data_IF_311572617637
#
_entry.id   IF_311572617637
#
_cell.length_a   1.000
_cell.length_b   1.000
_cell.length_c   1.000
_cell.angle_alpha   90.00
_cell.angle_beta   90.00
_cell.angle_gamma   90.00
#
_symmetry.space_group_name_H-M   'P 1'
#
loop_
_entity.id
_entity.type
_entity.pdbx_description
1 polymer ?
#
# COMPACT_ATOMS: atom_id res chain seq x y z
N UNK A 1 22.88 -20.85 -36.32
CA UNK A 1 24.04 -21.27 -34.99
C UNK A 1 23.58 -20.22 -33.70
N UNK A 2 23.02 -20.20 -33.01
CA UNK A 2 23.06 -19.41 -31.68
C UNK A 2 24.36 -19.62 -30.89
N UNK A 3 24.80 -18.43 -30.47
CA UNK A 3 26.23 -18.77 -29.99
C UNK A 3 25.49 -18.49 -28.17
N UNK A 4 25.73 -19.78 -27.92
CA UNK A 4 25.09 -19.77 -26.62
C UNK A 4 26.34 -19.10 -25.73
N UNK A 5 26.13 -17.38 -25.22
CA UNK A 5 27.11 -16.69 -24.20
C UNK A 5 26.99 -17.45 -22.62
N UNK A 6 27.69 -17.92 -22.22
CA UNK A 6 27.65 -18.27 -20.56
C UNK A 6 27.00 -17.39 -19.78
N UNK A 7 25.92 -16.74 -19.25
CA UNK A 7 25.62 -15.78 -18.41
C UNK A 7 26.52 -15.88 -17.69
N UNK A 8 26.52 -14.65 -16.35
CA UNK A 8 27.32 -14.00 -15.57
C UNK A 8 27.33 -15.37 -14.20
N UNK A 9 28.73 -15.49 -14.00
CA UNK A 9 28.60 -16.50 -13.09
C UNK A 9 28.20 -15.95 -11.58
N UNK A 10 27.19 -16.35 -10.99
CA UNK A 10 26.14 -15.68 -10.07
C UNK A 10 27.06 -16.19 -8.27
N UNK A 11 28.56 -16.00 -8.26
CA UNK A 11 29.21 -16.29 -7.39
C UNK A 11 30.08 -14.74 -7.83
N UNK A 12 30.60 -14.30 -8.87
CA UNK A 12 31.03 -13.01 -9.11
C UNK A 12 30.22 -12.01 -8.90
N UNK A 13 29.82 -11.49 -7.78
CA UNK A 13 29.57 -10.05 -6.98
C UNK A 13 29.58 -8.46 -8.07
N UNK A 14 29.84 -9.20 -9.46
CA UNK A 14 30.18 -8.66 -10.50
C UNK A 14 27.94 -7.96 -10.66
N UNK A 15 28.35 -6.22 -11.07
CA UNK A 15 27.09 -5.46 -11.16
C UNK A 15 26.50 -6.39 -12.42
N UNK A 16 24.70 -6.65 -12.40
CA UNK A 16 24.89 -7.36 -13.50
C UNK A 16 24.09 -6.25 -14.01
N UNK A 17 23.95 -5.49 -15.35
CA UNK A 17 23.18 -4.66 -16.22
C UNK A 17 21.55 -5.00 -15.88
N UNK A 18 20.53 -4.61 -15.16
CA UNK A 18 19.04 -5.33 -15.26
C UNK A 18 18.74 -4.01 -16.16
N UNK A 19 19.58 -2.90 -16.89
CA UNK A 19 18.74 -1.83 -18.12
C UNK A 19 19.41 -2.51 -19.39
N UNK A 20 20.55 -3.46 -19.09
CA UNK A 20 21.01 -3.70 -20.73
C UNK A 20 20.08 -4.84 -21.35
N UNK A 21 20.53 -4.83 -22.52
CA UNK A 21 20.09 -6.42 -23.42
C UNK A 21 19.29 -5.22 -24.48
N UNK A 22 17.90 -6.52 -24.84
CA UNK A 22 17.04 -6.31 -25.95
C UNK A 22 15.87 -5.41 -25.00
N UNK A 23 16.00 -4.56 -24.10
CA UNK A 23 14.80 -3.88 -23.50
C UNK A 23 13.45 -3.30 -24.31
N UNK A 24 12.12 -3.46 -23.96
CA UNK A 24 11.52 -3.03 -25.14
C UNK A 24 11.34 -1.66 -25.12
N UNK A 25 11.28 -0.90 -24.13
CA UNK A 25 11.26 0.86 -24.18
C UNK A 25 12.18 1.21 -23.55
N UNK A 26 13.73 1.18 -23.91
CA UNK A 26 14.87 2.09 -23.98
C UNK A 26 15.10 2.90 -23.08
N UNK A 27 14.02 4.57 -24.16
CA UNK A 27 13.76 5.62 -23.44
C UNK A 27 13.04 6.06 -22.52
N UNK A 28 11.96 4.88 -21.76
CA UNK A 28 11.47 4.67 -20.72
C UNK A 28 12.69 4.17 -19.46
N UNK A 29 13.36 3.42 -19.61
CA UNK A 29 14.76 2.83 -18.85
C UNK A 29 15.27 4.18 -18.71
N UNK A 30 16.18 4.53 -19.53
CA UNK A 30 17.17 5.63 -19.26
C UNK A 30 16.31 6.66 -18.63
N UNK A 31 14.88 7.40 -18.67
CA UNK A 31 14.22 8.56 -18.30
C UNK A 31 14.45 7.69 -17.06
N UNK A 32 13.70 6.88 -16.28
CA UNK A 32 13.60 6.56 -14.57
C UNK A 32 15.05 6.45 -14.10
N UNK A 33 15.81 5.62 -14.96
CA UNK A 33 17.20 5.42 -14.26
C UNK A 33 18.07 6.82 -14.06
N UNK A 34 17.60 7.67 -14.10
CA UNK A 34 18.17 9.12 -14.29
C UNK A 34 17.57 9.51 -13.35
N UNK A 35 16.10 9.37 -12.58
CA UNK A 35 15.79 9.98 -11.61
C UNK A 35 15.63 9.49 -10.45
N UNK A 36 15.66 8.21 -10.85
CA UNK A 36 15.87 7.62 -9.38
C UNK A 36 16.68 6.96 -8.46
N UNK A 37 17.30 6.72 -7.32
CA UNK A 37 18.31 6.65 -6.72
C UNK A 37 18.38 5.03 -6.36
N UNK A 38 17.35 4.61 -6.80
CA UNK A 38 16.99 2.78 -6.45
C UNK A 38 17.19 2.30 -8.24
N UNK A 39 16.74 1.30 -7.82
CA UNK A 39 16.98 -0.33 -9.23
C UNK A 39 15.44 0.07 -9.80
N UNK A 40 16.50 0.04 -11.07
CA UNK A 40 15.06 -0.01 -12.22
C UNK A 40 15.90 -1.50 -12.92
N UNK A 41 14.85 -1.94 -13.35
CA UNK A 41 15.02 -3.35 -13.65
C UNK A 41 13.85 -3.53 -14.86
N UNK A 42 14.65 -3.88 -16.28
CA UNK A 42 13.46 -4.25 -17.09
C UNK A 42 13.89 -5.43 -18.23
N UNK A 43 15.02 -6.08 -17.29
CA UNK A 43 15.22 -7.10 -18.07
C UNK A 43 14.36 -8.34 -18.06
N UNK A 44 14.44 -9.35 -19.23
CA UNK A 44 13.04 -10.64 -19.12
C UNK A 44 13.29 -11.24 -17.68
N UNK A 45 14.27 -11.64 -16.57
CA UNK A 45 14.96 -11.99 -15.60
C UNK A 45 13.70 -11.77 -14.51
N UNK A 46 13.93 -10.43 -13.98
CA UNK A 46 12.96 -9.62 -13.22
C UNK A 46 11.40 -9.38 -13.77
N UNK A 47 11.13 -9.21 -15.35
CA UNK A 47 9.94 -8.76 -15.20
C UNK A 47 9.09 -10.43 -15.08
N UNK A 48 9.89 -11.66 -15.35
CA UNK A 48 9.65 -12.95 -14.86
C UNK A 48 8.99 -13.18 -13.40
N UNK A 49 10.15 -12.52 -12.01
CA UNK A 49 10.00 -12.75 -10.78
C UNK A 49 8.43 -12.15 -10.53
N UNK A 50 8.57 -10.56 -11.54
CA UNK A 50 7.09 -10.06 -10.61
C UNK A 50 5.78 -10.18 -11.43
N UNK A 51 5.88 -11.06 -12.71
CA UNK A 51 4.56 -11.51 -13.72
C UNK A 51 3.78 -12.59 -12.20
N UNK A 52 3.99 -12.63 -11.46
CA UNK A 52 2.96 -14.10 -10.36
C UNK A 52 3.31 -12.87 -9.01
N UNK A 53 1.92 -12.91 -8.40
CA UNK A 53 2.08 -13.07 -7.08
C UNK A 53 1.23 -14.29 -6.50
N UNK A 54 0.53 -14.84 -5.20
CA UNK A 54 -0.04 -15.83 -4.55
C UNK A 54 -0.86 -16.35 -4.91
N UNK A 55 -2.00 -15.34 -6.06
CA UNK A 55 -2.77 -15.62 -6.95
C UNK A 55 -2.51 -16.73 -8.14
N UNK A 56 -3.55 -17.26 -9.00
CA UNK A 56 -3.68 -17.80 -10.14
C UNK A 56 -3.14 -17.36 -11.29
N UNK A 57 -3.06 -15.92 -11.54
CA UNK A 57 -2.88 -15.07 -12.31
C UNK A 57 -1.85 -14.46 -12.70
N UNK A 58 -1.17 -14.58 -14.03
CA UNK A 58 0.14 -14.43 -14.23
C UNK A 58 0.39 -13.07 -15.58
N UNK A 59 0.29 -11.72 -15.30
CA UNK A 59 0.88 -10.77 -16.24
C UNK A 59 1.85 -10.19 -16.07
N UNK A 60 2.91 -10.20 -17.36
CA UNK A 60 4.32 -9.69 -17.31
C UNK A 60 4.21 -8.12 -16.87
N UNK A 61 4.86 -7.68 -16.37
CA UNK A 61 4.89 -5.78 -16.03
C UNK A 61 5.87 -5.36 -17.09
N UNK A 62 5.67 -4.02 -17.20
CA UNK A 62 6.43 -3.38 -18.47
C UNK A 62 8.03 -2.83 -17.68
N UNK A 63 7.91 -3.42 -16.23
CA UNK A 63 9.15 -3.26 -15.84
C UNK A 63 9.16 -3.07 -14.24
N UNK A 64 10.14 -3.21 -13.68
CA UNK A 64 10.39 -3.22 -12.17
C UNK A 64 11.06 -2.38 -11.46
N UNK A 65 10.85 -0.93 -10.95
CA UNK A 65 11.84 -0.24 -10.13
C UNK A 65 11.73 -0.13 -8.34
N UNK A 66 12.85 -0.38 -7.92
CA UNK A 66 12.93 -0.74 -6.54
C UNK A 66 13.18 0.38 -6.08
N UNK A 67 12.21 1.28 -5.80
CA UNK A 67 12.56 2.69 -4.81
C UNK A 67 13.63 2.15 -3.44
N UNK A 68 14.55 3.75 -3.17
CA UNK A 68 15.23 3.93 -2.00
C UNK A 68 14.31 4.97 -1.14
N UNK A 69 13.51 5.78 -1.64
CA UNK A 69 13.16 6.67 -1.06
C UNK A 69 11.39 7.17 -1.55
N UNK A 70 10.50 8.00 -1.00
CA UNK A 70 9.37 8.67 -1.36
C UNK A 70 9.67 9.30 -2.30
N UNK A 71 11.12 10.26 -2.50
CA UNK A 71 11.45 10.88 -3.67
C UNK A 71 11.68 9.97 -5.39
N UNK A 72 11.87 8.81 -5.17
CA UNK A 72 11.92 8.04 -6.31
C UNK A 72 10.74 7.56 -6.57
N UNK A 73 10.09 6.92 -5.49
CA UNK A 73 8.76 7.15 -5.69
C UNK A 73 7.73 7.82 -6.04
N UNK A 74 8.12 9.02 -6.12
CA UNK A 74 7.42 10.24 -6.41
C UNK A 74 8.00 10.61 -8.48
N UNK A 75 9.28 10.12 -8.21
CA UNK A 75 9.64 11.02 -9.47
C UNK A 75 8.93 9.54 -10.69
N UNK A 76 8.95 8.36 -10.24
CA UNK A 76 8.47 7.75 -10.94
C UNK A 76 6.78 7.76 -11.83
N UNK A 77 6.14 8.21 -10.26
CA UNK A 77 4.73 8.88 -10.60
C UNK A 77 4.30 9.63 -11.46
N UNK A 78 5.24 10.77 -11.37
CA UNK A 78 5.26 12.34 -12.16
C UNK A 78 5.57 11.80 -13.47
N UNK A 79 6.87 11.04 -13.56
CA UNK A 79 7.10 10.55 -14.94
C UNK A 79 6.26 10.00 -15.60
N UNK A 80 5.73 8.52 -15.24
CA UNK A 80 4.92 7.91 -15.51
C UNK A 80 3.36 8.25 -15.71
N UNK A 81 3.12 9.41 -15.08
CA UNK A 81 1.63 10.23 -15.50
C UNK A 81 1.60 10.68 -16.72
N UNK A 82 2.81 12.00 -16.60
CA UNK A 82 2.82 12.59 -18.21
C UNK A 82 3.33 11.51 -19.27
N UNK A 83 3.45 10.36 -18.79
CA UNK A 83 3.69 9.66 -20.37
C UNK A 83 2.23 8.60 -20.15
N UNK A 84 1.50 8.54 -19.53
CA UNK A 84 0.14 7.64 -19.46
C UNK A 84 0.61 6.42 -19.05
N UNK A 85 1.76 6.33 -18.22
CA UNK A 85 1.91 5.11 -18.06
C UNK A 85 1.37 4.61 -16.83
N UNK A 86 1.03 3.12 -16.51
CA UNK A 86 0.35 2.49 -15.27
C UNK A 86 1.52 2.38 -14.33
N UNK A 87 1.12 2.85 -12.99
CA UNK A 87 2.36 2.44 -12.14
C UNK A 87 1.73 1.17 -10.94
N UNK A 88 1.79 0.55 -10.71
CA UNK A 88 1.72 -0.59 -9.94
C UNK A 88 2.56 -0.99 -8.75
N UNK A 89 2.02 -0.34 -7.31
CA UNK A 89 2.81 -0.67 -6.01
C UNK A 89 2.95 -1.57 -5.14
N UNK A 90 3.71 -2.20 -5.07
CA UNK A 90 3.77 -3.70 -4.63
C UNK A 90 4.71 -3.79 -3.52
N UNK A 91 4.16 -4.33 -2.33
CA UNK A 91 4.16 -5.46 -1.36
C UNK A 91 4.91 -6.81 -1.44
N UNK A 92 4.66 -7.43 -0.70
CA UNK A 92 5.22 -9.11 -0.33
C UNK A 92 4.75 -9.93 -1.46
N UNK A 93 3.80 -9.03 -2.51
CA UNK A 93 3.50 -10.21 -3.29
C UNK A 93 2.07 -11.43 -2.87
N UNK A 94 1.24 -11.09 -1.98
CA UNK A 94 0.78 -12.38 -1.41
C UNK A 94 -0.74 -12.10 -1.38
N UNK A 95 -0.72 -11.49 -2.12
CA UNK A 95 -2.39 -11.03 -2.77
C UNK A 95 -3.06 -12.43 -3.67
N UNK A 96 -3.77 -12.71 -2.96
CA UNK A 96 -4.79 -13.98 -3.65
C UNK A 96 -5.80 -13.60 -5.05
N UNK A 97 -6.02 -12.89 -5.30
CA UNK A 97 -6.75 -12.36 -6.54
C UNK A 97 -6.46 -11.13 -7.65
N UNK A 98 -4.81 -11.56 -7.36
CA UNK A 98 -4.24 -11.05 -8.74
C UNK A 98 -3.81 -9.16 -8.79
N UNK A 99 -4.20 -9.05 -7.45
CA UNK A 99 -3.93 -7.29 -7.12
C UNK A 99 -2.58 -6.88 -7.51
N UNK A 100 -1.95 -7.39 -7.25
CA UNK A 100 0.18 -6.95 -7.54
C UNK A 100 0.64 -7.66 -8.64
N UNK A 101 -0.17 -7.85 -9.84
CA UNK A 101 0.65 -8.24 -11.28
C UNK A 101 -0.54 -7.31 -11.95
N UNK A 102 0.31 -6.47 -12.94
CA UNK A 102 -0.36 -6.11 -14.28
C UNK A 102 0.68 -5.52 -14.94
N UNK A 103 0.06 -5.05 -16.48
CA UNK A 103 1.10 -4.42 -17.03
C UNK A 103 1.35 -3.14 -16.89
N UNK A 104 2.11 -2.62 -15.86
CA UNK A 104 2.82 -1.44 -15.47
C UNK A 104 4.35 -2.08 -14.93
N UNK A 105 4.28 -0.49 -14.83
CA UNK A 105 5.65 -0.10 -14.04
C UNK A 105 5.28 -0.57 -13.10
N UNK A 106 6.33 -1.69 -12.13
CA UNK A 106 6.14 -2.21 -10.72
C UNK A 106 6.77 -1.41 -9.92
N UNK A 107 6.67 -0.77 -9.03
CA UNK A 107 7.14 -0.52 -7.74
C UNK A 107 7.16 -1.57 -6.65
N UNK A 108 8.51 -1.95 -6.29
CA UNK A 108 8.82 -3.30 -5.31
C UNK A 108 9.12 -2.43 -4.04
N UNK A 109 8.24 -1.87 -3.09
CA UNK A 109 8.70 -1.24 -1.79
C UNK A 109 9.42 -1.98 -0.88
N UNK A 110 9.74 -3.13 -1.22
CA UNK A 110 10.27 -4.07 -0.06
C UNK A 110 11.45 -4.07 0.05
N UNK A 111 12.34 -3.83 -1.17
CA UNK A 111 13.61 -3.98 -1.40
C UNK A 111 14.52 -2.78 -0.59
N UNK A 112 13.72 -1.58 -0.47
CA UNK A 112 14.73 -0.66 0.18
C UNK A 112 13.77 0.18 1.07
N UNK A 113 12.45 0.31 0.97
CA UNK A 113 11.57 0.76 1.79
C UNK A 113 10.64 -0.04 3.30
N UNK A 114 11.57 -0.56 3.96
CA UNK A 114 10.98 -1.59 4.98
C UNK A 114 11.49 -1.50 5.94
N UNK A 115 11.95 -0.46 6.42
CA UNK A 115 12.15 0.18 7.70
C UNK A 115 10.90 0.13 9.02
N UNK A 116 11.53 0.12 9.77
CA UNK A 116 10.31 0.32 11.39
C UNK A 116 11.22 1.49 11.70
N UNK A 117 10.48 2.82 11.45
CA UNK A 117 11.21 3.78 11.28
C UNK A 117 11.39 4.52 13.00
N UNK A 118 10.29 4.73 13.84
CA UNK A 118 10.06 4.69 15.22
C UNK A 118 8.41 4.15 15.92
N UNK A 119 8.96 3.37 17.08
CA UNK A 119 7.82 2.85 17.77
C UNK A 119 7.70 4.39 19.25
N UNK A 120 6.34 4.09 19.72
CA UNK A 120 6.01 4.50 20.78
C UNK A 120 4.96 4.30 21.64
N UNK A 121 5.76 2.99 22.57
CA UNK A 121 5.15 2.07 23.78
C UNK A 121 4.21 2.83 24.41
N UNK A 122 4.41 4.31 24.64
CA UNK A 122 2.88 5.23 25.62
C UNK A 122 1.89 5.45 24.36
N UNK A 123 2.06 5.98 23.57
CA UNK A 123 1.00 6.30 22.45
C UNK A 123 0.21 5.31 22.02
N UNK A 124 0.98 3.66 22.05
CA UNK A 124 0.64 2.68 21.46
C UNK A 124 0.54 2.83 20.01
N UNK A 125 1.87 3.22 19.19
CA UNK A 125 2.06 3.65 18.10
C UNK A 125 3.34 2.99 17.57
N UNK A 126 3.00 3.29 16.01
CA UNK A 126 4.50 2.86 14.98
C UNK A 126 4.45 3.64 13.32
N UNK A 127 5.86 3.90 13.51
CA UNK A 127 5.82 5.12 12.02
C UNK A 127 6.78 3.94 11.33
N UNK A 128 6.16 3.53 10.30
CA UNK A 128 7.04 2.59 9.11
C UNK A 128 6.69 2.86 7.84
N UNK A 129 8.19 1.85 6.88
CA UNK A 129 7.76 2.22 5.38
C UNK A 129 6.54 0.99 5.24
N UNK A 130 6.12 1.47 3.78
CA UNK A 130 4.98 0.99 3.10
C UNK A 130 5.60 -0.67 2.93
N UNK A 131 7.06 -1.20 3.12
CA UNK A 131 7.41 -2.29 2.23
C UNK A 131 7.65 -2.97 3.58
N UNK A 132 7.96 -2.73 4.62
CA UNK A 132 8.12 -3.18 6.04
C UNK A 132 7.59 -4.04 6.40
N UNK A 133 7.61 -5.82 6.66
CA UNK A 133 7.14 -6.80 7.26
C UNK A 133 6.32 -6.50 8.37
N UNK A 134 4.87 -6.79 8.51
CA UNK A 134 3.81 -6.89 9.60
C UNK A 134 4.57 -8.16 10.65
N UNK A 135 5.48 -8.90 10.25
CA UNK A 135 6.29 -9.77 11.15
C UNK A 135 7.83 -8.78 11.73
N UNK A 136 8.37 -8.10 11.34
CA UNK A 136 9.31 -7.37 11.80
C UNK A 136 8.66 -5.80 12.47
N UNK A 137 7.47 -5.54 11.61
CA UNK A 137 6.92 -4.55 13.16
C UNK A 137 6.58 -5.04 14.04
N UNK A 138 6.53 -6.46 14.28
CA UNK A 138 5.94 -7.26 15.46
C UNK A 138 7.00 -7.61 16.39
N UNK A 139 7.78 -7.79 15.77
CA UNK A 139 9.33 -8.06 16.20
C UNK A 139 10.38 -6.86 17.14
N UNK A 140 9.61 -5.53 16.34
CA UNK A 140 10.32 -4.55 16.94
C UNK A 140 9.43 -4.02 18.06
N UNK A 141 8.07 -4.28 18.46
CA UNK A 141 7.41 -3.81 19.41
C UNK A 141 6.78 -5.10 20.39
N UNK A 142 7.26 -6.23 20.40
CA UNK A 142 6.94 -7.17 21.15
C UNK A 142 8.06 -7.18 22.71
N UNK A 143 8.85 -6.64 22.58
CA UNK A 143 9.62 -6.18 23.56
C UNK A 143 8.47 -5.40 25.05
N UNK A 144 7.76 -4.34 24.11
CA UNK A 144 6.88 -3.41 25.14
C UNK A 144 5.40 -4.72 25.13
N UNK A 145 5.37 -5.38 24.76
CA UNK A 145 4.37 -6.15 25.32
C UNK A 145 3.28 -5.37 24.12
N UNK A 146 3.45 -5.03 22.73
CA UNK A 146 2.93 -4.75 21.96
C UNK A 146 2.95 -5.56 20.54
N UNK A 147 1.64 -5.40 20.09
CA UNK A 147 1.53 -5.98 18.45
C UNK A 147 0.52 -5.16 17.15
N UNK A 148 0.95 -5.09 16.18
CA UNK A 148 0.45 -4.98 15.08
C UNK A 148 -1.19 -5.85 14.84
N UNK A 149 -2.01 -5.27 15.44
CA UNK A 149 -3.47 -5.89 15.52
C UNK A 149 -3.60 -7.05 14.38
N UNK A 150 -3.51 -6.76 13.18
CA UNK A 150 -3.69 -7.13 12.31
C UNK A 150 -3.18 -8.06 11.50
N UNK A 151 -3.20 -9.32 12.19
CA UNK A 151 -2.24 -10.67 11.99
C UNK A 151 -2.23 -11.20 10.91
N UNK A 152 -2.03 -10.91 9.40
CA UNK A 152 -2.44 -11.75 8.25
C UNK A 152 -1.63 -13.07 8.50
N UNK A 153 -2.17 -14.02 7.74
CA UNK A 153 -1.52 -15.70 7.59
C UNK A 153 -0.34 -15.93 7.48
N UNK A 154 0.62 -15.11 6.44
CA UNK A 154 1.94 -14.57 6.34
C UNK A 154 2.22 -13.44 6.66
N UNK A 155 2.11 -13.04 7.83
CA UNK A 155 2.81 -11.51 8.66
C UNK A 155 4.38 -11.64 8.20
N UNK A 156 5.00 -12.46 7.85
CA UNK A 156 6.51 -12.48 7.67
C UNK A 156 6.71 -12.54 5.90
N UNK A 157 5.72 -12.37 5.27
CA UNK A 157 5.42 -11.91 4.15
C UNK A 157 4.57 -10.71 3.66
N UNK A 158 3.82 -10.52 4.35
CA UNK A 158 2.98 -9.45 3.87
C UNK A 158 3.41 -8.09 4.73
N UNK A 159 3.80 -7.37 3.88
CA UNK A 159 4.33 -5.62 3.85
C UNK A 159 3.04 -5.12 4.39
N UNK A 160 3.50 -4.03 5.24
CA UNK A 160 2.43 -3.19 6.11
C UNK A 160 1.36 -2.41 5.18
N UNK A 161 1.89 -1.64 3.76
CA UNK A 161 1.64 -1.14 2.71
C UNK A 161 0.57 -1.90 2.04
N UNK A 162 0.84 -3.07 1.73
CA UNK A 162 0.10 -4.18 1.23
C UNK A 162 -1.11 -4.38 2.13
N UNK A 163 -0.92 -4.75 3.47
CA UNK A 163 -1.91 -4.75 4.54
C UNK A 163 -2.74 -3.72 4.16
N UNK A 164 -3.32 -2.50 4.57
CA UNK A 164 -3.39 -1.57 4.37
C UNK A 164 -4.29 -1.23 2.76
N UNK A 165 -3.26 -1.09 1.43
CA UNK A 165 -4.12 -1.75 0.76
C UNK A 165 -5.23 -2.65 0.30
N UNK A 166 -4.98 -3.91 0.81
CA UNK A 166 -6.05 -5.12 1.10
C UNK A 166 -6.97 -5.04 1.85
N UNK A 167 -6.65 -3.81 2.67
CA UNK A 167 -7.81 -4.02 4.20
C UNK A 167 -7.57 -5.35 4.93
N UNK A 168 -6.44 -5.84 4.82
CA UNK A 168 -6.45 -7.16 5.22
C UNK A 168 -6.76 -7.37 6.46
N UNK A 169 -7.29 -8.38 6.72
CA UNK A 169 -8.32 -8.94 8.18
C UNK A 169 -6.95 -10.32 8.13
N UNK A 170 -6.63 -10.83 9.51
CA UNK A 170 -6.34 -12.06 9.95
C UNK A 170 -7.34 -13.20 10.98
N UNK A 171 -7.01 -14.06 11.70
CA UNK A 171 -7.45 -15.54 12.08
C UNK A 171 -8.03 -14.78 13.40
N UNK A 172 -7.73 -13.78 13.69
CA UNK A 172 -7.76 -12.94 14.90
C UNK A 172 -9.10 -12.06 15.00
N UNK A 173 -9.72 -11.67 13.74
CA UNK A 173 -10.19 -10.91 13.06
C UNK A 173 -12.00 -10.44 13.39
N UNK A 174 -12.09 -11.20 14.59
CA UNK A 174 -13.78 -11.41 15.46
C UNK A 174 -12.98 -10.27 16.48
N UNK A 175 -12.28 -10.32 17.09
CA UNK A 175 -11.85 -9.53 17.63
C UNK A 175 -11.14 -7.91 17.70
N UNK A 176 -10.01 -8.03 16.44
CA UNK A 176 -9.49 -7.25 15.84
C UNK A 176 -9.73 -6.69 15.05
N UNK A 177 -10.58 -6.83 14.31
CA UNK A 177 -11.26 -6.21 13.03
C UNK A 177 -10.46 -6.06 11.77
N UNK A 178 -10.27 -4.93 10.89
CA UNK A 178 -9.76 -4.91 9.83
C UNK A 178 -8.76 -3.96 9.69
N UNK A 179 -7.63 -4.03 8.71
CA UNK A 179 -6.41 -3.01 8.97
C UNK A 179 -6.95 -1.85 9.44
N UNK A 180 -7.81 -0.97 8.25
CA UNK A 180 -8.47 0.15 8.39
C UNK A 180 -8.66 0.82 10.41
N UNK A 181 -8.92 -0.04 11.11
CA UNK A 181 -9.40 0.41 12.17
C UNK A 181 -7.75 0.79 13.02
N UNK A 182 -6.37 0.94 12.44
CA UNK A 182 -5.54 0.86 12.92
C UNK A 182 -4.70 1.75 12.13
N UNK A 183 -5.05 2.20 10.84
CA UNK A 183 -4.81 3.42 10.29
C UNK A 183 -5.05 4.78 10.84
N UNK A 184 -3.23 5.52 11.48
CA UNK A 184 -3.78 6.76 11.80
C UNK A 184 -3.17 7.81 10.77
N UNK A 185 -2.28 7.59 10.28
CA UNK A 185 -1.36 8.77 9.27
C UNK A 185 -1.14 7.70 8.20
N UNK A 186 -0.88 8.31 7.07
CA UNK A 186 -0.22 7.72 5.96
C UNK A 186 0.51 8.82 5.00
N UNK A 187 1.65 8.99 4.71
CA UNK A 187 2.37 9.69 3.57
C UNK A 187 2.13 8.79 2.30
N UNK A 188 2.06 9.56 1.36
CA UNK A 188 1.20 9.12 0.32
C UNK A 188 1.86 9.91 -1.33
N UNK A 189 2.05 9.03 -2.35
CA UNK A 189 1.96 9.97 -3.81
C UNK A 189 1.23 9.67 -4.60
N UNK A 190 0.57 11.06 -4.60
CA UNK A 190 -0.40 10.43 -5.80
C UNK A 190 -0.05 10.42 -7.32
N UNK A 191 -0.73 10.34 -8.32
CA UNK A 191 -0.53 10.00 -9.74
C UNK A 191 0.19 10.56 -10.39
N UNK A 192 0.11 12.35 -9.88
CA UNK A 192 1.43 13.14 -10.76
C UNK A 192 2.28 13.43 -9.88
N UNK A 193 2.71 12.67 -8.54
CA UNK A 193 4.05 12.39 -7.98
C UNK A 193 4.03 13.65 -6.88
N UNK A 194 3.03 13.67 -6.41
CA UNK A 194 2.66 14.72 -5.40
C UNK A 194 2.49 14.38 -4.00
N UNK A 195 3.97 14.48 -3.39
CA UNK A 195 3.90 13.58 -1.79
C UNK A 195 3.22 14.62 -1.09
N UNK A 196 2.22 14.13 -0.16
CA UNK A 196 1.01 14.20 0.96
C UNK A 196 0.88 13.42 2.12
N UNK A 197 0.10 14.22 3.18
CA UNK A 197 -0.12 13.13 3.89
C UNK A 197 -1.76 12.89 4.06
N UNK A 198 -2.02 11.52 4.38
CA UNK A 198 -3.43 11.82 4.69
C UNK A 198 -3.61 11.09 6.18
N UNK A 199 -4.21 12.06 6.64
CA UNK A 199 -5.12 11.28 8.32
C UNK A 199 -6.24 11.90 8.81
N UNK A 200 -6.52 12.36 9.80
CA UNK A 200 -7.60 12.73 10.62
C UNK A 200 -7.55 14.76 9.66
N UNK A 201 -9.30 14.36 9.17
CA UNK A 201 -9.66 16.23 8.58
C UNK A 201 -10.19 16.65 9.15
N UNK A 202 -11.21 17.18 9.43
CA UNK A 202 -12.39 18.42 9.15
C UNK A 202 -12.53 18.25 7.61
N UNK A 203 -14.16 17.93 7.50
CA UNK A 203 -14.23 18.09 6.19
C UNK A 203 -14.59 19.24 5.41
N UNK A 204 -14.95 20.03 6.22
CA UNK A 204 -14.79 21.63 6.49
C UNK A 204 -13.53 22.05 5.88
N UNK A 205 -12.36 21.76 5.75
CA UNK A 205 -11.01 21.87 5.75
C UNK A 205 -10.85 21.55 4.79
N UNK A 206 -11.27 20.77 4.04
CA UNK A 206 -11.45 20.04 2.63
C UNK A 206 -12.32 20.70 1.60
N UNK A 207 -13.56 21.08 2.57
CA UNK A 207 -14.47 22.37 1.63
C UNK A 207 -13.28 23.79 0.99
N UNK A 208 -12.69 24.02 2.29
CA UNK A 208 -12.08 25.42 1.86
C UNK A 208 -11.18 24.81 0.56
N UNK A 209 -10.57 23.90 0.85
CA UNK A 209 -9.35 23.53 -0.03
C UNK A 209 -9.92 22.88 -1.32
N UNK A 210 -11.05 22.35 -1.64
CA UNK A 210 -11.32 21.71 -2.70
C UNK A 210 -11.68 22.68 -4.17
N UNK A 211 -10.86 22.29 -5.31
CA UNK A 211 -11.22 22.73 -6.35
C UNK A 211 -11.26 21.66 -7.54
N UNK A 212 -12.63 21.19 -7.74
CA UNK A 212 -12.96 20.47 -8.92
C UNK A 212 -12.17 20.33 -10.39
N UNK A 213 -11.93 21.99 -10.39
CA UNK A 213 -11.54 22.35 -12.07
C UNK A 213 -9.93 22.25 -11.73
N UNK A 214 -9.20 22.24 -10.64
CA UNK A 214 -8.00 22.37 -10.62
C UNK A 214 -6.94 21.51 -11.77
N UNK A 215 -5.76 21.99 -11.98
CA UNK A 215 -4.69 21.43 -12.74
C UNK A 215 -4.35 19.92 -11.62
N UNK A 216 -4.11 20.51 -10.11
CA UNK A 216 -3.40 19.71 -9.18
C UNK A 216 -4.62 19.13 -8.59
N UNK A 217 -3.91 17.50 -8.46
CA UNK A 217 -4.75 16.64 -8.17
C UNK A 217 -5.37 16.36 -6.35
N UNK A 218 -4.61 16.62 -5.95
CA UNK A 218 -5.15 16.87 -4.29
C UNK A 218 -6.22 17.68 -4.41
N UNK A 219 -6.49 19.05 -5.07
CA UNK A 219 -7.75 19.92 -4.86
C UNK A 219 -8.67 19.09 -5.11
N UNK A 220 -8.79 18.62 -6.53
CA UNK A 220 -9.37 17.38 -7.00
C UNK A 220 -10.31 16.41 -6.25
N UNK A 221 -9.36 16.07 -5.44
CA UNK A 221 -9.29 14.64 -4.04
C UNK A 221 -10.49 15.16 -3.25
N UNK A 222 -9.89 16.37 -2.57
CA UNK A 222 -10.69 16.78 -2.03
C UNK A 222 -12.37 17.25 -2.37
N UNK A 223 -12.62 17.89 -3.26
CA UNK A 223 -13.30 18.28 -3.89
C UNK A 223 -14.50 17.01 -3.92
N UNK A 224 -13.75 15.86 -4.75
CA UNK A 224 -14.85 14.66 -4.82
C UNK A 224 -15.10 13.91 -3.00
N UNK A 225 -13.98 13.95 -2.40
CA UNK A 225 -14.63 13.71 -0.93
C UNK A 225 -15.52 14.54 -0.49
N UNK A 226 -15.76 15.30 -0.61
CA UNK A 226 -16.70 16.47 0.06
C UNK A 226 -17.98 16.06 -0.88
N UNK A 227 -17.68 15.79 -2.14
CA UNK A 227 -18.71 15.37 -2.81
C UNK A 227 -19.82 13.71 -2.50
N UNK A 228 -18.66 12.95 -1.94
CA UNK A 228 -19.11 11.47 -1.24
C UNK A 228 -19.72 12.10 -0.32
N UNK A 229 -19.55 12.84 0.45
CA UNK A 229 -20.22 13.16 1.80
C UNK A 229 -21.32 13.57 2.14
N UNK A 230 -21.37 14.10 0.88
CA UNK A 230 -22.57 15.16 0.76
C UNK A 230 -23.63 14.95 -0.32
N UNK A 231 -23.23 14.13 -1.16
CA UNK A 231 -24.47 13.67 -2.30
C UNK A 231 -24.51 12.05 -2.63
N UNK A 232 -23.51 11.09 -1.66
CA UNK A 232 -23.53 9.61 -2.02
C UNK A 232 -24.06 9.11 -0.52
N UNK A 233 -24.19 9.76 0.52
CA UNK A 233 -24.42 8.83 1.59
C UNK A 233 -25.60 7.91 1.42
N UNK A 234 -26.88 8.41 0.87
CA UNK A 234 -28.24 7.59 0.47
C UNK A 234 -27.56 5.98 -0.20
N UNK A 235 -27.05 6.43 -1.03
CA UNK A 235 -26.76 5.43 -2.42
C UNK A 235 -25.03 4.21 -1.10
N UNK A 236 -24.29 5.01 -0.87
CA UNK A 236 -23.46 4.35 0.23
C UNK A 236 -24.47 2.84 1.23
N UNK A 237 -25.49 3.55 2.15
CA UNK A 237 -26.28 3.01 2.82
C UNK A 237 -26.76 1.80 2.24
N UNK A 238 -27.59 2.34 1.10
CA UNK A 238 -28.29 0.95 -0.06
C UNK A 238 -27.29 0.24 -0.44
N UNK A 239 -26.08 0.27 -0.88
CA UNK A 239 -24.86 -0.68 -0.96
C UNK A 239 -24.13 -1.18 -0.47
N UNK A 240 -23.90 -0.27 0.58
CA UNK A 240 -22.89 -1.61 1.39
C UNK A 240 -23.50 -2.93 2.31
N UNK A 241 -22.88 -3.53 2.55
CA UNK A 241 -23.49 -4.46 3.62
C UNK A 241 -23.06 -4.53 4.74
N UNK A 242 -24.27 -4.67 6.12
CA UNK A 242 -23.63 -4.18 7.40
C UNK A 242 -23.08 -5.70 7.67
N UNK A 243 -21.60 -5.68 7.42
CA UNK A 243 -20.42 -6.96 7.60
C UNK A 243 -19.83 -6.73 8.77
N UNK A 244 -19.05 -7.21 9.88
CA UNK A 244 -18.34 -6.90 10.51
C UNK A 244 -16.46 -6.65 9.48
N UNK A 245 -16.61 -7.56 8.77
CA UNK A 245 -15.56 -8.06 7.87
C UNK A 245 -15.89 -7.28 6.03
N UNK A 246 -16.44 -6.58 5.89
CA UNK A 246 -16.66 -5.97 4.82
C UNK A 246 -14.96 -5.22 4.07
N UNK A 247 -14.15 -6.63 3.58
CA UNK A 247 -13.15 -5.55 2.99
C UNK A 247 -13.09 -5.50 1.10
N UNK A 248 -14.01 -5.44 0.72
CA UNK A 248 -14.31 -5.53 -0.84
C UNK A 248 -14.50 -4.12 -1.38
N UNK A 249 -13.62 -3.77 -2.52
CA UNK A 249 -13.15 -2.39 -2.89
C UNK A 249 -13.44 -0.90 -1.84
N UNK A 250 -13.56 -0.09 -1.95
CA UNK A 250 -12.90 1.55 -1.51
C UNK A 250 -14.10 1.41 -0.10
N UNK A 251 -13.10 2.17 1.02
CA UNK A 251 -13.59 2.10 2.41
C UNK A 251 -14.49 3.28 2.10
N UNK A 252 -15.84 3.27 1.56
CA UNK A 252 -16.58 4.58 1.77
C UNK A 252 -17.66 4.49 2.61
N UNK A 253 -17.88 3.07 3.02
CA UNK A 253 -18.83 3.26 4.54
C UNK A 253 -18.60 3.57 5.39
N UNK A 254 -17.04 3.17 5.77
CA UNK A 254 -15.96 4.05 7.25
C UNK A 254 -16.47 5.50 6.72
N UNK A 255 -16.07 6.14 5.82
CA UNK A 255 -15.62 7.37 5.39
C UNK A 255 -17.13 8.06 6.02
N UNK A 256 -17.96 7.49 5.16
CA UNK A 256 -19.58 7.86 5.94
C UNK A 256 -19.68 8.26 7.08
N UNK A 257 -19.08 6.88 8.00
CA UNK A 257 -19.66 6.76 9.37
C UNK A 257 -18.64 7.59 10.27
N UNK A 258 -17.59 7.64 9.65
CA UNK A 258 -16.72 8.39 10.56
C UNK A 258 -16.92 10.43 10.06
N UNK A 259 -17.42 10.65 8.88
CA UNK A 259 -17.98 11.81 9.15
C UNK A 259 -19.58 11.88 9.70
N UNK A 260 -20.02 11.05 10.44
CA UNK A 260 -21.26 11.04 10.85
C UNK A 260 -20.67 10.69 12.75
N UNK A 261 -19.44 11.02 13.55
CA UNK A 261 -19.40 10.55 14.55
C UNK A 261 -19.31 9.82 14.74
N UNK A 262 -19.24 8.59 14.14
CA UNK A 262 -19.77 7.42 14.80
C UNK A 262 -18.48 6.65 15.32
N UNK A 263 -17.47 7.25 15.00
CA UNK A 263 -16.29 7.04 15.29
C UNK A 263 -15.15 8.03 16.37
N UNK A 264 -15.56 8.75 15.90
CA UNK A 264 -14.78 10.25 16.70
C UNK A 264 -15.83 11.75 16.76
N UNK A 265 -15.21 12.63 16.41
CA UNK A 265 -15.85 13.72 16.12
C UNK A 265 -16.73 14.17 14.82
N UNK A 266 -18.06 14.57 14.88
CA UNK A 266 -18.65 14.66 13.64
C UNK A 266 -18.30 15.57 12.42
N UNK A 267 -18.08 15.29 11.67
CA UNK A 267 -17.63 16.19 10.55
C UNK A 267 -16.47 15.80 9.94
N UNK A 268 -15.59 14.99 11.14
CA UNK A 268 -14.03 14.69 10.88
C UNK A 268 -13.80 13.19 9.91
N UNK A 269 -13.04 13.26 9.02
CA UNK A 269 -12.38 12.06 8.50
C UNK A 269 -11.53 11.93 8.32
N UNK A 270 -11.14 10.89 8.42
CA UNK A 270 -9.39 10.36 7.98
C UNK A 270 -9.03 9.32 6.77
N UNK A 271 -8.32 10.38 5.62
CA UNK A 271 -8.15 9.89 4.44
C UNK A 271 -7.35 8.76 4.51
N UNK A 272 -6.66 8.34 5.52
CA UNK A 272 -6.04 7.64 5.83
C UNK A 272 -6.33 5.83 5.69
N UNK A 273 -7.15 6.05 6.14
CA UNK A 273 -8.24 4.87 6.76
C UNK A 273 -9.16 4.69 5.31
N UNK A 274 -9.41 5.88 4.32
CA UNK A 274 -10.08 5.49 3.12
C UNK A 274 -8.94 5.01 2.07
N UNK A 275 -7.80 5.00 2.14
CA UNK A 275 -7.34 4.06 1.61
C UNK A 275 -7.12 2.88 1.45
N UNK A 276 -7.20 2.52 2.87
CA UNK A 276 -7.70 1.27 3.48
C UNK A 276 -8.46 0.04 2.65
N UNK A 277 -8.37 -1.24 1.43
CA UNK A 277 -9.27 -1.31 0.34
C UNK A 277 -9.03 -1.02 -1.05
N UNK A 278 -7.74 0.13 -1.29
CA UNK A 278 -7.78 1.10 -2.40
C UNK A 278 -7.19 -0.26 -3.26
N UNK A 279 -6.00 -1.06 -3.02
CA UNK A 279 -5.11 -1.66 -3.72
C UNK A 279 -4.09 -0.95 -4.25
N UNK A 280 -3.84 0.08 -4.15
CA UNK A 280 -3.13 1.15 -4.65
C UNK A 280 -3.74 1.38 -5.50
N UNK A 281 -4.78 1.57 -6.20
CA UNK A 281 -5.14 2.53 -7.39
C UNK A 281 -6.02 4.10 -7.03
N UNK A 282 -5.57 4.47 -5.28
CA UNK A 282 -5.82 5.92 -5.55
C UNK A 282 -4.47 6.24 -5.08
N UNK A 283 -3.63 5.78 -4.50
CA UNK A 283 -2.28 6.34 -4.92
C UNK A 283 -1.44 5.32 -3.64
N UNK A 284 0.34 5.84 -3.78
CA UNK A 284 0.98 4.83 -3.58
C UNK A 284 1.46 5.41 -1.61
N UNK A 285 0.91 4.30 -0.82
CA UNK A 285 1.67 4.84 0.22
C UNK A 285 2.91 4.41 0.68
N UNK A 286 3.80 5.25 1.45
CA UNK A 286 5.39 4.76 1.19
C UNK A 286 5.47 4.78 2.77
N UNK A 287 4.68 5.86 3.49
CA UNK A 287 5.04 5.51 4.97
C UNK A 287 3.81 5.52 5.35
N UNK A 288 3.68 4.78 7.09
CA UNK A 288 2.12 4.75 8.07
C UNK A 288 2.39 4.80 9.11
N UNK A 289 1.83 6.07 9.83
CA UNK A 289 1.74 5.40 11.05
C UNK A 289 0.56 4.76 11.58
N UNK A 290 0.91 3.66 12.29
CA UNK A 290 -0.40 2.72 12.64
C UNK A 290 -0.44 2.73 14.40
N UNK A 291 -1.61 2.44 15.12
CA UNK A 291 -2.17 1.86 16.32
C UNK A 291 -1.70 0.49 16.61
N UNK A 292 -0.82 0.52 17.85
CA UNK A 292 -0.72 -0.96 17.90
C UNK A 292 -1.75 -1.59 19.31
N UNK A 293 -1.68 -2.36 19.91
CA UNK A 293 -2.52 -3.34 21.21
C UNK A 293 -1.72 -4.07 21.61
N UNK A 294 -2.07 -4.66 22.72
CA UNK A 294 -0.96 -5.50 23.77
C UNK A 294 -1.31 -6.52 23.70
N UNK A 295 -0.23 -7.66 23.40
CA UNK A 295 -0.28 -8.49 23.53
C UNK A 295 -0.79 -9.11 24.30
N UNK A 296 -2.40 -10.35 24.32
CA UNK A 296 -3.02 -11.22 25.15
C UNK A 296 -2.14 -11.82 26.58
N UNK A 297 -2.34 -11.44 27.55
CA UNK A 297 -1.50 -12.15 28.68
C UNK A 297 -1.70 -13.78 28.60
N UNK A 298 -2.70 -13.96 28.34
CA UNK A 298 -3.21 -15.63 28.44
C UNK A 298 -3.70 -16.33 26.98
N UNK A 299 -3.74 -17.27 26.81
CA UNK A 299 -4.14 -18.02 25.25
C UNK A 299 -4.82 -18.98 25.73
N UNK A 300 -6.17 -19.38 24.91
CA UNK A 300 -6.54 -21.03 25.53
C UNK A 300 -7.00 -21.51 24.06
N UNK A 301 -7.26 -22.64 24.11
CA UNK A 301 -7.66 -23.45 22.87
C UNK A 301 -8.53 -24.28 23.21
N UNK A 302 -9.79 -24.52 22.55
CA UNK A 302 -10.71 -25.38 22.85
C UNK A 302 -11.10 -26.30 21.62
N UNK A 303 -11.21 -27.42 21.74
CA UNK A 303 -11.65 -28.67 20.53
C UNK A 303 -13.01 -29.16 21.13
N UNK A 304 -13.95 -28.80 20.35
CA UNK A 304 -15.16 -29.44 20.18
C UNK A 304 -15.34 -30.42 18.93
N UNK A 305 -15.75 -31.70 19.64
CA UNK A 305 -16.43 -32.63 18.70
C UNK A 305 -17.43 -32.58 18.89
N UNK A 306 -18.18 -33.05 17.60
CA UNK A 306 -20.05 -32.95 17.88
C UNK A 306 -19.91 -34.63 16.84
N UNK A 307 -21.09 -35.21 17.83
CA UNK A 307 -21.27 -36.89 16.51
C UNK A 307 -22.10 -36.49 15.80
#
# INVERSE_FOLDING_TARGET
MATNTPGPDPTDGGDFDYTGGAVERPDLVDALDRRVAGDVRFDDYSKRLYATDASAYEVTPIGVVIPESTADVAAVHEYCFAEGIPVLPRGGGTSLAGQTVNEAVVLDLTGEMDGVLSTDPDAERARVQAGAYVGDLNAAVEGDGLKFAPDPAWRDKSAVGGAIGNNSTGSHSLKYGKTDHYVEELEVVLADGTVTTFGEVAVEELRESADPDADDLLPRIYAEVVRIVDEEADRIDERFPELKRNVSGYNLDRLLAEYRGEYGEEGVVNLGRLMAGSEGTLATVTEATVSLVEIPETKAVALLTYD
#
